data_IF_244685090743
#
_entry.id   IF_244685090743
#
_cell.length_a   1.000
_cell.length_b   1.000
_cell.length_c   1.000
_cell.angle_alpha   90.00
_cell.angle_beta   90.00
_cell.angle_gamma   90.00
#
_symmetry.space_group_name_H-M   'P 1'
#
loop_
_entity.id
_entity.type
_entity.pdbx_description
1 polymer ?
#
# COMPACT_ATOMS: atom_id res chain seq x y z
N UNK A 1 0.93 15.61 9.36
CA UNK A 1 1.00 15.29 7.80
C UNK A 1 2.04 13.75 8.60
N UNK A 2 1.50 12.86 8.01
CA UNK A 2 2.51 11.24 7.91
C UNK A 2 2.45 10.63 6.36
N UNK A 3 3.34 9.79 5.88
CA UNK A 3 3.60 8.82 5.04
C UNK A 3 2.81 7.77 5.38
N UNK A 4 2.32 6.87 4.20
CA UNK A 4 2.06 5.85 4.56
C UNK A 4 1.98 5.53 3.60
N UNK A 5 2.48 3.77 3.51
CA UNK A 5 2.58 2.45 2.74
C UNK A 5 1.49 2.14 2.59
N UNK A 6 0.23 1.62 1.15
CA UNK A 6 -0.69 0.76 1.19
C UNK A 6 -0.45 0.24 0.75
N UNK A 7 -1.27 -1.38 0.65
CA UNK A 7 -0.61 -2.84 -0.01
C UNK A 7 -1.71 -2.90 -1.09
N UNK A 8 -2.33 -3.61 -1.97
CA UNK A 8 -3.01 -3.61 -2.96
C UNK A 8 -4.71 -3.69 -2.16
N UNK A 9 -4.44 -4.65 -1.17
CA UNK A 9 -5.79 -4.82 -0.29
C UNK A 9 -6.40 -3.46 0.27
N UNK A 10 -5.74 -2.53 0.58
CA UNK A 10 -6.28 -1.58 1.10
C UNK A 10 -6.27 -0.48 -0.22
N UNK A 11 -5.65 -0.30 -1.41
CA UNK A 11 -6.28 0.21 -2.16
C UNK A 11 -7.55 0.04 -3.18
N UNK A 12 -7.77 -1.68 -2.92
CA UNK A 12 -9.21 -2.62 -4.05
C UNK A 12 -10.32 -1.62 -2.40
N UNK A 13 -10.27 -1.80 -1.28
CA UNK A 13 -11.07 -0.88 -0.52
C UNK A 13 -11.54 0.43 -0.70
N UNK A 14 -10.64 0.70 -1.21
CA UNK A 14 -11.17 2.60 -1.55
C UNK A 14 -11.85 2.26 -3.19
N UNK A 15 -11.82 1.91 -3.70
CA UNK A 15 -13.07 1.71 -5.21
C UNK A 15 -13.77 0.78 -5.23
N UNK A 16 -13.75 -0.09 -4.26
CA UNK A 16 -14.69 -1.36 -4.09
C UNK A 16 -15.41 -0.92 -2.26
N UNK A 17 -16.40 -1.18 -3.16
CA UNK A 17 -16.96 -1.33 -1.11
C UNK A 17 -16.68 -2.57 -0.36
N UNK A 18 -15.80 -2.52 0.75
CA UNK A 18 -15.65 -3.74 1.56
C UNK A 18 -15.54 -3.52 3.21
N UNK A 19 -15.51 -4.57 3.93
CA UNK A 19 -14.87 -3.81 5.04
C UNK A 19 -13.97 -2.89 5.17
N UNK A 20 -14.08 -1.95 6.03
CA UNK A 20 -12.81 -0.90 5.72
C UNK A 20 -12.74 0.18 5.07
N UNK A 21 -13.10 0.35 4.20
CA UNK A 21 -13.58 1.13 2.83
C UNK A 21 -13.71 2.65 3.38
N UNK A 22 -14.34 2.85 4.50
CA UNK A 22 -14.81 4.08 4.91
C UNK A 22 -13.58 4.47 5.62
N UNK A 23 -12.57 3.91 6.43
CA UNK A 23 -11.60 4.42 7.01
C UNK A 23 -10.79 4.93 5.92
N UNK A 24 -10.10 3.52 5.18
CA UNK A 24 -9.07 3.82 3.99
C UNK A 24 -9.48 5.18 3.21
N UNK A 25 -11.05 5.17 2.65
CA UNK A 25 -11.54 6.62 2.14
C UNK A 25 -11.41 7.97 2.56
N UNK A 26 -11.79 7.63 4.17
CA UNK A 26 -10.87 9.12 5.48
C UNK A 26 -9.79 9.06 5.33
N UNK A 27 -8.53 8.39 5.20
CA UNK A 27 -7.17 8.30 5.13
C UNK A 27 -6.74 8.80 3.95
N UNK A 28 -7.08 8.25 2.89
CA UNK A 28 -6.50 9.13 1.59
C UNK A 28 -7.38 10.55 0.85
N UNK A 29 -8.56 10.15 0.99
CA UNK A 29 -9.02 12.15 1.05
C UNK A 29 -9.21 12.67 2.07
N UNK A 30 -8.03 12.61 3.19
CA UNK A 30 -8.00 13.56 4.34
C UNK A 30 -7.31 14.72 3.24
N UNK A 31 -7.59 16.23 3.79
CA UNK A 31 -7.34 17.25 3.48
C UNK A 31 -6.75 18.07 4.40
N UNK A 32 -5.75 18.75 3.96
CA UNK A 32 -6.01 20.02 5.04
C UNK A 32 -6.69 21.19 4.24
N UNK A 33 -6.88 21.72 5.78
CA UNK A 33 -8.14 22.50 5.75
C UNK A 33 -7.42 24.05 5.26
N UNK A 34 -6.51 24.25 5.15
CA UNK A 34 -6.05 25.38 4.56
C UNK A 34 -5.93 25.51 3.04
N UNK A 35 -4.90 24.49 2.66
CA UNK A 35 -4.74 24.43 0.95
C UNK A 35 -5.90 23.79 0.47
N UNK A 36 -6.26 22.70 0.99
CA UNK A 36 -7.25 21.60 0.09
C UNK A 36 -6.31 20.32 -0.03
N UNK A 37 -5.05 20.33 -0.47
CA UNK A 37 -3.99 19.35 -0.46
C UNK A 37 -4.53 18.27 0.22
N UNK A 38 -3.63 16.98 -0.41
CA UNK A 38 -3.86 15.92 0.27
C UNK A 38 -2.67 16.13 1.74
N UNK A 39 -3.75 15.32 2.87
CA UNK A 39 -3.03 15.75 4.11
C UNK A 39 -2.01 14.62 4.42
N UNK A 40 -1.76 13.36 3.35
CA UNK A 40 -0.91 12.32 3.80
C UNK A 40 -0.52 12.01 2.15
N UNK A 41 0.72 11.91 2.05
CA UNK A 41 1.64 11.37 0.62
C UNK A 41 1.22 9.84 1.01
N UNK A 42 0.77 9.09 -0.33
CA UNK A 42 0.21 7.60 -0.13
C UNK A 42 1.76 7.14 -1.27
N UNK A 43 2.38 6.07 -0.77
CA UNK A 43 2.85 5.53 -1.37
C UNK A 43 2.67 3.88 -1.86
N UNK A 44 3.02 3.66 -2.76
CA UNK A 44 2.05 2.09 -3.43
C UNK A 44 3.63 1.48 -3.88
N UNK A 45 3.87 -0.08 -3.38
CA UNK A 45 4.62 -0.77 -4.62
C UNK A 45 3.86 -0.67 -6.25
N UNK A 46 5.10 -0.39 -7.29
CA UNK A 46 4.49 -0.59 -8.55
C UNK A 46 3.84 -2.18 -8.73
N UNK A 47 4.42 -3.29 -7.76
CA UNK A 47 3.53 -4.46 -7.87
C UNK A 47 1.78 -4.11 -7.90
N UNK A 48 1.71 -3.06 -6.78
CA UNK A 48 0.34 -2.88 -6.52
C UNK A 48 -0.54 -2.27 -7.53
N UNK A 49 0.13 -2.11 -8.78
CA UNK A 49 -0.69 -1.96 -10.01
C UNK A 49 -1.05 -2.76 -10.83
N UNK A 50 -0.57 -4.01 -11.01
CA UNK A 50 -1.54 -5.53 -11.63
C UNK A 50 -1.94 -6.01 -10.52
N UNK A 51 -1.37 -5.96 -9.00
CA UNK A 51 -2.27 -6.71 -7.75
C UNK A 51 -4.03 -6.00 -7.85
N UNK A 52 -4.21 -4.77 -8.08
CA UNK A 52 -5.13 -4.32 -8.22
C UNK A 52 -6.09 -4.11 -9.26
N UNK A 53 -5.58 -4.45 -10.15
CA UNK A 53 -6.54 -5.11 -11.80
C UNK A 53 -6.73 -6.18 -11.67
N UNK A 54 -5.82 -7.03 -11.34
CA UNK A 54 -6.18 -8.48 -10.63
C UNK A 54 -7.17 -8.77 -10.01
N UNK A 55 -7.05 -8.12 -8.95
CA UNK A 55 -8.42 -7.83 -7.76
C UNK A 55 -9.65 -7.78 -8.73
N UNK A 56 -9.68 -6.44 -8.89
CA UNK A 56 -10.76 -5.86 -10.12
C UNK A 56 -11.38 -7.22 -10.86
N UNK A 57 -10.59 -7.32 -11.69
CA UNK A 57 -10.86 -8.96 -12.51
C UNK A 57 -11.77 -10.07 -11.96
N UNK A 58 -10.61 -10.50 -11.16
CA UNK A 58 -11.26 -12.05 -10.15
C UNK A 58 -12.62 -11.12 -9.24
N UNK A 59 -12.57 -9.93 -8.74
CA UNK A 59 -14.18 -9.58 -7.97
C UNK A 59 -15.15 -9.93 -9.01
N UNK A 60 -14.93 -9.51 -10.09
CA UNK A 60 -15.75 -9.39 -11.27
C UNK A 60 -16.36 -10.63 -11.56
N UNK A 61 -15.21 -11.30 -12.47
CA UNK A 61 -14.88 -13.11 -12.47
C UNK A 61 -15.88 -14.07 -11.36
N UNK A 62 -15.87 -13.72 -9.90
CA UNK A 62 -16.81 -14.24 -8.88
C UNK A 62 -17.86 -13.47 -8.70
N UNK A 63 -18.90 -13.21 -9.91
CA UNK A 63 -20.17 -11.66 -9.78
C UNK A 63 -20.15 -10.87 -8.99
N UNK A 64 -18.98 -10.38 -8.00
CA UNK A 64 -19.35 -9.65 -7.31
C UNK A 64 -19.30 -7.97 -7.38
N UNK A 65 -18.50 -7.56 -8.96
CA UNK A 65 -19.11 -6.33 -9.41
C UNK A 65 -19.25 -6.68 -10.50
N UNK A 66 -20.45 -5.71 -11.09
CA UNK A 66 -20.55 -5.73 -12.51
C UNK A 66 -19.36 -5.21 -13.32
N UNK A 67 -19.20 -5.56 -14.68
CA UNK A 67 -18.52 -5.04 -15.69
C UNK A 67 -17.78 -3.51 -15.59
N UNK A 68 -19.05 -2.81 -15.74
CA UNK A 68 -18.80 -1.39 -15.76
C UNK A 68 -18.26 -1.12 -14.13
N UNK A 69 -18.38 -1.93 -13.18
CA UNK A 69 -17.56 -1.35 -11.83
C UNK A 69 -16.48 -1.89 -11.92
N UNK A 70 -15.87 -2.81 -12.12
CA UNK A 70 -14.63 -3.62 -12.54
C UNK A 70 -13.85 -2.56 -14.02
N UNK A 71 -14.17 -1.66 -14.49
CA UNK A 71 -13.64 -0.87 -15.35
C UNK A 71 -13.64 0.56 -15.23
N UNK A 72 -14.58 0.88 -14.43
CA UNK A 72 -14.60 2.13 -13.65
C UNK A 72 -13.61 2.39 -12.83
N UNK A 73 -13.10 1.44 -11.48
CA UNK A 73 -12.65 1.01 -10.59
C UNK A 73 -11.17 1.11 -11.32
N UNK A 74 -11.38 -0.02 -12.05
CA UNK A 74 -9.38 -0.18 -12.63
C UNK A 74 -9.24 1.48 -13.77
N UNK A 75 -10.07 2.10 -14.14
CA UNK A 75 -9.23 3.28 -14.36
C UNK A 75 -9.75 5.00 -13.54
N UNK A 76 -10.09 4.77 -12.92
CA UNK A 76 -9.94 5.20 -11.63
C UNK A 76 -8.99 5.10 -11.06
N UNK A 77 -8.41 3.72 -10.89
CA UNK A 77 -6.72 3.76 -9.98
C UNK A 77 -5.48 4.35 -10.89
N UNK A 78 -5.71 4.21 -12.31
CA UNK A 78 -4.77 4.44 -13.10
C UNK A 78 -5.04 5.89 -13.39
N UNK A 79 -5.74 6.68 -13.18
CA UNK A 79 -6.42 8.66 -13.22
C UNK A 79 -5.32 8.63 -12.12
N UNK A 80 -5.35 8.00 -10.74
CA UNK A 80 -5.25 8.40 -9.31
C UNK A 80 -4.10 7.94 -9.27
N UNK A 81 -3.14 7.38 -10.04
CA UNK A 81 -1.30 7.41 -10.27
C UNK A 81 -0.93 8.25 -11.01
N UNK A 82 -1.79 8.96 -12.50
CA UNK A 82 -1.33 9.76 -13.60
C UNK A 82 -1.13 11.10 -12.49
N UNK A 83 -2.39 11.25 -11.81
CA UNK A 83 -2.68 12.40 -11.06
C UNK A 83 -2.02 12.79 -9.67
N UNK A 84 -1.18 11.72 -9.26
CA UNK A 84 -0.68 11.60 -8.24
C UNK A 84 -0.93 11.79 -6.67
N UNK A 85 -2.20 11.57 -6.90
CA UNK A 85 -2.70 10.56 -5.70
C UNK A 85 -2.15 9.48 -4.91
N UNK A 86 -1.54 8.60 -5.52
CA UNK A 86 -0.69 7.91 -5.11
C UNK A 86 0.68 7.69 -6.22
N UNK A 87 1.91 7.30 -5.19
CA UNK A 87 3.20 7.93 -5.85
C UNK A 87 3.97 6.72 -5.58
N UNK A 88 3.88 5.50 -6.95
CA UNK A 88 4.51 4.14 -6.80
C UNK A 88 5.78 4.31 -7.00
N UNK A 89 6.53 3.32 -5.83
CA UNK A 89 7.62 2.93 -5.26
C UNK A 89 7.84 1.86 -6.32
N UNK A 90 9.40 2.13 -7.14
CA UNK A 90 10.20 1.06 -7.74
C UNK A 90 10.53 -0.54 -6.99
N UNK A 91 10.22 -1.67 -7.64
CA UNK A 91 10.32 -2.38 -7.56
C UNK A 91 11.74 -3.18 -7.78
N UNK A 92 12.92 -3.55 -6.93
CA UNK A 92 14.10 -3.79 -7.21
C UNK A 92 13.84 -5.52 -7.19
N UNK A 93 14.98 -5.95 -7.95
CA UNK A 93 15.43 -7.68 -8.04
C UNK A 93 16.09 -7.61 -6.68
N UNK A 94 16.72 -7.03 -6.06
CA UNK A 94 16.91 -7.21 -4.88
C UNK A 94 15.38 -7.67 -3.46
N UNK A 95 14.69 -6.60 -4.09
CA UNK A 95 13.43 -6.95 -3.47
C UNK A 95 12.53 -8.64 -3.30
N UNK A 96 12.60 -8.99 -4.83
CA UNK A 96 12.28 -10.08 -4.33
C UNK A 96 13.40 -11.01 -3.68
N UNK A 97 14.65 -10.90 -3.78
CA UNK A 97 15.55 -11.48 -2.87
C UNK A 97 15.19 -11.37 -1.36
N UNK A 98 14.95 -10.53 -0.90
CA UNK A 98 14.78 -10.24 -0.09
C UNK A 98 13.70 -10.83 0.58
N UNK A 99 12.31 -10.74 -0.32
CA UNK A 99 11.14 -11.41 -0.45
C UNK A 99 10.83 -12.80 -0.05
N UNK A 100 11.84 -13.43 -1.20
CA UNK A 100 12.67 -14.95 -0.60
C UNK A 100 12.69 -15.33 0.23
N UNK A 101 13.46 -14.79 1.13
CA UNK A 101 13.56 -14.97 2.56
C UNK A 101 12.98 -14.45 3.63
N UNK A 102 12.22 -13.67 3.29
CA UNK A 102 10.91 -13.48 3.91
C UNK A 102 10.34 -14.57 4.19
N UNK A 103 10.04 -15.42 3.26
CA UNK A 103 9.29 -16.61 3.07
C UNK A 103 9.42 -17.83 3.67
N UNK A 104 10.98 -17.84 4.35
CA UNK A 104 11.51 -19.10 4.70
C UNK A 104 11.27 -18.76 6.58
N UNK A 105 11.15 -17.48 6.93
CA UNK A 105 11.23 -17.21 7.94
C UNK A 105 9.49 -16.91 8.79
N UNK A 106 8.42 -16.63 7.74
CA UNK A 106 7.06 -16.02 7.98
C UNK A 106 6.44 -16.74 6.82
N UNK A 107 5.26 -16.95 7.68
CA UNK A 107 3.85 -17.52 6.79
C UNK A 107 3.78 -16.45 5.62
N UNK A 108 4.28 -16.28 4.75
CA UNK A 108 3.44 -15.14 3.56
C UNK A 108 3.67 -15.67 2.21
N UNK A 109 2.48 -15.30 1.86
CA UNK A 109 2.32 -15.26 0.44
C UNK A 109 3.61 -14.75 -0.66
N UNK A 110 3.63 -15.16 -1.52
CA UNK A 110 5.04 -14.11 -2.39
C UNK A 110 5.08 -12.80 -2.83
N UNK A 111 3.69 -12.11 -2.96
CA UNK A 111 3.35 -10.81 -3.45
C UNK A 111 3.17 -10.08 -2.06
N UNK A 112 2.64 -10.65 -0.86
CA UNK A 112 2.60 -10.39 0.45
C UNK A 112 3.97 -10.27 1.02
N UNK A 113 4.46 -10.91 0.84
CA UNK A 113 6.46 -10.76 0.93
C UNK A 113 7.46 -9.67 0.21
N UNK A 114 6.48 -9.27 -1.18
CA UNK A 114 7.13 -8.37 -2.22
C UNK A 114 7.03 -6.77 -1.53
N UNK A 115 5.68 -7.03 -1.30
CA UNK A 115 4.85 -5.70 -0.45
C UNK A 115 5.99 -5.19 0.74
N UNK A 116 6.06 -6.18 1.70
CA UNK A 116 6.64 -6.10 2.87
C UNK A 116 8.21 -5.59 2.83
N UNK A 117 8.81 -6.88 1.58
CA UNK A 117 10.21 -6.14 1.19
C UNK A 117 10.63 -5.01 0.95
N UNK A 118 9.79 -4.32 -0.04
CA UNK A 118 9.69 -2.96 -0.46
C UNK A 118 9.22 -1.60 0.33
N UNK A 119 8.36 -1.69 1.40
CA UNK A 119 7.73 -1.50 2.21
C UNK A 119 9.48 -1.01 3.48
N UNK A 120 9.77 -2.30 3.58
CA UNK A 120 10.61 -2.64 4.85
C UNK A 120 12.16 -1.84 4.50
N UNK A 121 12.58 -1.92 2.76
CA UNK A 121 13.68 -0.79 2.02
C UNK A 121 13.02 0.45 2.13
N UNK A 122 12.43 0.81 2.06
CA UNK A 122 11.75 2.55 2.08
C UNK A 122 12.10 2.99 3.72
N UNK A 123 10.89 2.14 4.52
CA UNK A 123 11.21 2.47 6.13
C UNK A 123 12.75 2.87 6.22
N UNK A 124 13.86 2.10 5.82
CA UNK A 124 15.38 1.60 6.49
C UNK A 124 15.69 3.40 5.54
N UNK A 125 15.32 3.88 4.36
CA UNK A 125 16.01 4.93 3.67
C UNK A 125 15.18 6.00 5.03
N UNK A 126 13.89 6.33 4.80
CA UNK A 126 13.58 7.08 5.57
C UNK A 126 13.65 7.19 7.09
N UNK A 127 14.38 6.21 7.85
CA UNK A 127 14.94 6.16 9.16
C UNK A 127 16.22 6.62 9.43
N UNK A 128 17.25 6.52 8.03
CA UNK A 128 18.13 7.32 8.18
C UNK A 128 17.98 9.08 8.00
N UNK A 129 17.08 9.28 7.81
CA UNK A 129 16.59 10.97 7.62
C UNK A 129 15.87 11.46 8.91
N UNK A 130 15.76 10.36 9.60
CA UNK A 130 14.71 11.09 10.80
C UNK A 130 13.21 10.81 10.64
N UNK A 131 12.79 9.98 9.33
CA UNK A 131 11.26 10.08 9.16
C UNK A 131 10.40 8.88 9.43
N UNK A 132 9.49 8.67 9.65
CA UNK A 132 8.76 7.52 10.08
C UNK A 132 8.30 7.35 8.88
N UNK A 133 7.39 5.74 8.52
CA UNK A 133 6.55 5.25 7.38
C UNK A 133 5.52 3.93 8.50
N UNK A 134 3.95 4.55 7.87
CA UNK A 134 3.40 4.39 8.43
C UNK A 134 2.78 3.09 7.53
N UNK A 135 3.27 1.64 7.66
CA UNK A 135 3.11 0.07 6.48
C UNK A 135 1.40 0.08 7.04
N UNK A 136 0.36 0.15 5.59
CA UNK A 136 -0.83 -1.03 6.04
C UNK A 136 -1.08 -1.75 5.17
N UNK A 137 -1.37 -3.17 5.80
CA UNK A 137 -1.57 -4.19 5.19
C UNK A 137 -2.82 -5.03 6.07
N UNK A 138 -3.23 -5.85 4.91
CA UNK A 138 -4.84 -6.48 5.40
C UNK A 138 -4.43 -7.62 6.63
N UNK A 139 -5.28 -6.80 7.47
CA UNK A 139 -5.57 -7.41 8.76
C UNK A 139 -4.28 -7.18 9.88
N UNK A 140 -3.73 -5.74 9.81
CA UNK A 140 -3.32 -5.56 11.35
C UNK A 140 -3.81 -4.18 11.27
N UNK A 141 -4.99 -4.25 12.60
CA UNK A 141 -5.63 -2.77 13.04
C UNK A 141 -4.12 -2.46 13.53
N UNK A 142 -4.58 -0.76 13.71
CA UNK A 142 -3.95 0.45 14.13
C UNK A 142 -3.08 -0.18 15.39
N UNK A 143 -1.72 -0.33 14.87
CA UNK A 143 -0.52 -0.81 16.18
C UNK A 143 0.51 -1.63 15.36
N UNK A 144 1.41 -0.81 14.58
CA UNK A 144 2.33 -1.34 13.92
C UNK A 144 3.63 -0.11 13.39
N UNK A 145 4.01 0.75 14.29
CA UNK A 145 4.72 1.86 14.80
C UNK A 145 6.05 0.64 14.27
N UNK A 146 6.95 0.47 13.38
CA UNK A 146 7.81 -0.26 12.94
C UNK A 146 9.34 0.91 13.80
N UNK A 147 8.96 1.05 14.68
CA UNK A 147 10.65 1.89 15.45
C UNK A 147 11.58 0.99 15.17
N UNK A 148 12.81 1.76 14.88
CA UNK A 148 13.71 1.17 14.93
C UNK A 148 14.39 0.85 16.23
N UNK A 149 14.58 -0.29 16.20
CA UNK A 149 15.50 -1.16 17.50
C UNK A 149 17.05 0.00 17.53
N UNK A 150 17.31 0.30 18.69
CA UNK A 150 18.52 0.73 18.95
C UNK A 150 19.12 -0.16 19.04
N UNK A 151 20.64 -0.53 18.39
CA UNK A 151 21.57 -1.30 18.67
C UNK A 151 22.13 -1.31 19.87
N UNK A 152 22.31 -2.66 20.68
CA UNK A 152 23.06 -3.12 21.55
C UNK A 152 24.28 -2.55 21.76
N UNK A 153 24.92 -1.54 22.88
CA UNK A 153 26.07 -0.69 23.31
C UNK A 153 26.85 -2.50 23.54
N UNK A 154 28.06 -2.53 23.03
CA UNK A 154 29.22 -3.12 23.65
C UNK A 154 30.45 -2.59 23.25
#
# INVERSE_FOLDING_TARGET
MALYYLDASALVKYYIREPGSAWVRGLINARLPDSGAQAHPIWISEASIVECAAAFAVLHRRGRISLKARDGAFRAFMRDIASEVFYPLPVRTSDFQFAAHLTQRHPLKAYDAVQLAVALRYARILAAFGLPLDFRQRGRGASGCCSSGRPPHR
#
